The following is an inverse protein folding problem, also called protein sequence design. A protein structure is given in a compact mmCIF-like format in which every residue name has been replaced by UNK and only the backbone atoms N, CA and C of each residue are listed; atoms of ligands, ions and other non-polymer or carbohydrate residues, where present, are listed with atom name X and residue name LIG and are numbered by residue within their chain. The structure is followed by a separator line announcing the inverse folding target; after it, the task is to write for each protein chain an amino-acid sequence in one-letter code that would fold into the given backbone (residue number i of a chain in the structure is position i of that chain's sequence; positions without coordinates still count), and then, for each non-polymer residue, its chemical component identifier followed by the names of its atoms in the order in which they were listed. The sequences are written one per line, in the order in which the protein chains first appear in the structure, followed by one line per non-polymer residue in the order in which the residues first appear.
data_IF_065112920527
#
_entry.id   IF_065112920527
#
_cell.length_a   1.000
_cell.length_b   1.000
_cell.length_c   1.000
_cell.angle_alpha   90.00
_cell.angle_beta   90.00
_cell.angle_gamma   90.00
#
_symmetry.space_group_name_H-M   'P 1'
#
loop_
_entity.id
_entity.type
_entity.pdbx_description
1 polymer ?
#
# COMPACT_ATOMS: atom_id res chain seq x y z
N UNK A 1 -5.45 -9.56 13.68
CA UNK A 1 -4.44 -9.20 14.20
C UNK A 1 -4.07 -8.28 14.85
N UNK A 2 -3.89 -6.54 14.15
CA UNK A 2 -3.34 -5.55 14.32
C UNK A 2 -4.06 -5.30 15.57
N UNK A 3 -5.69 -4.93 15.49
CA UNK A 3 -6.71 -4.46 16.53
C UNK A 3 -6.25 -4.96 17.79
N UNK A 4 -5.95 -6.02 17.71
CA UNK A 4 -5.72 -6.70 19.28
C UNK A 4 -4.78 -6.82 19.87
N UNK A 5 -3.55 -5.96 19.00
CA UNK A 5 -2.04 -5.85 19.98
C UNK A 5 -1.77 -4.11 19.83
N UNK A 6 -1.99 -3.94 18.91
CA UNK A 6 -1.22 -2.34 18.45
C UNK A 6 -2.31 -0.82 19.07
N UNK A 7 -3.56 -1.34 20.30
CA UNK A 7 -3.70 -0.45 21.30
C UNK A 7 -2.83 -0.34 22.17
N UNK A 8 -2.21 -1.94 22.93
CA UNK A 8 -1.26 -1.36 23.91
C UNK A 8 -0.06 -0.97 23.71
N UNK A 9 0.71 -1.31 22.76
CA UNK A 9 2.01 -0.99 21.57
C UNK A 9 1.86 0.15 21.52
N UNK A 10 0.63 1.43 21.16
CA UNK A 10 0.85 2.37 20.88
C UNK A 10 1.01 3.39 22.26
N UNK A 11 0.26 2.74 23.07
CA UNK A 11 0.43 3.30 24.63
C UNK A 11 1.84 3.59 25.25
N UNK A 12 2.31 2.38 25.16
CA UNK A 12 3.86 2.19 24.94
C UNK A 12 5.22 3.28 24.01
N UNK A 13 4.87 3.20 22.75
CA UNK A 13 5.46 3.86 22.20
C UNK A 13 4.71 4.73 21.39
N UNK A 14 4.18 6.12 21.48
CA UNK A 14 3.42 7.16 21.26
C UNK A 14 3.92 7.49 19.71
N UNK A 15 5.11 7.24 19.18
CA UNK A 15 5.58 7.86 18.33
C UNK A 15 5.80 6.42 17.13
N UNK A 16 5.20 5.38 17.18
CA UNK A 16 5.38 4.48 16.51
C UNK A 16 3.85 4.60 15.72
N UNK A 17 4.41 4.27 13.69
CA UNK A 17 3.06 4.11 13.02
C UNK A 17 3.33 2.62 12.89
N UNK A 18 1.88 2.57 11.89
CA UNK A 18 1.42 1.37 11.63
C UNK A 18 0.41 1.39 10.45
N UNK A 19 1.20 0.56 9.47
CA UNK A 19 0.92 0.84 8.02
C UNK A 19 0.07 -0.80 7.72
N UNK A 20 -1.31 -0.68 7.20
CA UNK A 20 -2.09 -1.52 6.50
C UNK A 20 -1.49 -2.03 5.07
N UNK A 21 -0.42 -3.45 5.26
CA UNK A 21 0.43 -3.79 3.78
C UNK A 21 -0.74 -4.91 2.92
N UNK A 22 -1.44 -5.92 3.78
CA UNK A 22 -2.48 -6.82 3.15
C UNK A 22 -3.79 -6.32 3.10
N UNK A 23 -4.80 -6.96 2.45
CA UNK A 23 -5.84 -7.07 1.77
C UNK A 23 -7.32 -6.57 2.45
N UNK A 24 -7.21 -5.09 2.21
CA UNK A 24 -8.19 -4.74 2.95
C UNK A 24 -10.15 -4.80 2.80
N UNK A 25 -10.73 -5.68 3.13
CA UNK A 25 -11.71 -6.18 3.18
C UNK A 25 -13.08 -5.21 3.41
N UNK A 26 -13.74 -4.48 2.73
CA UNK A 26 -14.71 -3.62 2.59
C UNK A 26 -15.42 -3.43 4.02
N UNK A 27 -16.14 -4.72 5.29
CA UNK A 27 -16.32 -4.58 6.07
C UNK A 27 -15.17 -4.45 7.48
N UNK A 28 -14.27 -3.91 6.96
CA UNK A 28 -12.86 -3.74 8.07
C UNK A 28 -12.42 -2.27 7.50
N UNK A 29 -12.86 -1.95 6.55
CA UNK A 29 -12.34 -0.39 6.25
C UNK A 29 -12.55 0.21 7.70
N UNK A 30 -13.38 0.78 8.28
CA UNK A 30 -13.67 1.87 9.16
C UNK A 30 -13.05 1.09 9.98
N UNK A 31 -12.70 0.46 10.86
CA UNK A 31 -11.65 -0.15 11.60
C UNK A 31 -10.15 -0.24 11.04
N UNK A 32 -9.81 -0.38 9.84
CA UNK A 32 -8.49 -0.08 9.24
C UNK A 32 -8.34 2.05 9.45
N UNK A 33 -9.20 2.61 8.98
CA UNK A 33 -8.87 4.17 8.63
C UNK A 33 -8.82 4.73 10.59
N UNK A 34 -9.29 3.83 11.38
CA UNK A 34 -8.88 4.03 12.73
C UNK A 34 -7.79 3.89 13.53
N UNK A 35 -6.91 2.21 13.12
CA UNK A 35 -6.00 2.08 13.58
C UNK A 35 -4.66 2.51 12.87
N UNK A 36 -4.92 2.72 11.43
CA UNK A 36 -3.51 2.81 10.71
C UNK A 36 -3.08 4.53 10.43
N UNK A 37 -2.11 4.77 10.25
CA UNK A 37 -1.64 5.97 9.51
C UNK A 37 -1.48 6.21 7.72
N UNK A 38 -1.55 4.70 7.60
CA UNK A 38 -1.42 4.65 6.12
C UNK A 38 -1.82 3.10 5.35
N UNK A 39 -2.64 3.27 4.26
CA UNK A 39 -3.18 2.06 3.76
C UNK A 39 -2.46 1.82 2.28
N UNK A 40 -1.33 0.82 2.41
CA UNK A 40 -0.59 0.58 1.15
C UNK A 40 -1.57 -0.50 0.47
N UNK A 41 -2.97 -0.99 0.39
CA UNK A 41 -3.53 -2.00 -0.22
C UNK A 41 -4.50 -1.39 -1.01
N UNK A 42 -4.31 -0.23 -1.19
CA UNK A 42 -6.05 0.11 -1.85
C UNK A 42 -6.00 -0.01 -3.14
N UNK A 43 -6.72 -1.20 -3.93
CA UNK A 43 -6.19 -2.41 -4.91
C UNK A 43 -7.66 -2.14 -5.91
N UNK A 44 -8.76 -1.67 -5.61
CA UNK A 44 -10.16 -1.86 -6.64
C UNK A 44 -11.08 -0.69 -6.14
N UNK A 45 -12.02 -0.19 -6.93
CA UNK A 45 -12.64 1.15 -7.21
C UNK A 45 -13.60 1.01 -6.19
N UNK A 46 -14.33 -0.31 -5.64
CA UNK A 46 -15.40 -0.67 -4.36
C UNK A 46 -14.26 -0.07 -2.80
N UNK A 47 -13.27 -0.52 -2.94
CA UNK A 47 -12.52 0.19 -1.79
C UNK A 47 -12.47 1.49 -1.97
N UNK A 48 -12.12 2.38 -2.71
CA UNK A 48 -11.74 3.76 -2.72
C UNK A 48 -12.70 4.35 -2.57
N UNK A 49 -14.40 4.15 -2.88
CA UNK A 49 -15.44 4.75 -2.13
C UNK A 49 -15.46 4.54 -1.28
N UNK A 50 -15.38 3.38 -0.58
CA UNK A 50 -15.55 3.13 1.01
C UNK A 50 -14.76 4.10 1.42
N UNK A 51 -13.63 3.85 1.29
CA UNK A 51 -12.45 4.87 1.99
C UNK A 51 -13.40 6.46 2.09
N UNK A 52 -13.74 7.01 0.65
CA UNK A 52 -14.17 8.10 0.47
C UNK A 52 -14.94 8.18 1.66
N UNK A 53 -16.03 7.57 1.71
CA UNK A 53 -16.91 8.15 2.36
C UNK A 53 -16.87 8.15 3.80
N UNK A 54 -15.77 7.16 4.10
CA UNK A 54 -15.26 7.08 5.79
C UNK A 54 -14.14 8.29 6.08
N UNK A 55 -13.63 8.51 4.96
CA UNK A 55 -12.69 10.02 4.98
C UNK A 55 -13.99 11.33 5.10
N UNK A 56 -14.91 11.21 4.75
CA UNK A 56 -16.15 12.52 4.77
C UNK A 56 -16.22 12.21 5.89
N UNK A 57 -16.84 11.17 6.82
CA UNK A 57 -17.75 10.63 7.79
C UNK A 57 -16.71 11.40 8.85
N UNK A 58 -15.35 11.09 8.90
CA UNK A 58 -14.34 11.01 9.82
C UNK A 58 -13.73 12.57 9.83
N UNK A 59 -14.02 13.36 9.01
CA UNK A 59 -12.82 14.02 8.39
C UNK A 59 -11.55 14.41 8.17
N UNK A 60 -10.87 12.71 8.38
CA UNK A 60 -9.50 12.62 8.24
C UNK A 60 -9.42 11.14 7.28
N UNK A 61 -8.15 11.32 6.91
CA UNK A 61 -8.07 9.77 6.22
C UNK A 61 -6.63 9.62 6.20
N UNK A 62 -6.26 8.27 6.83
CA UNK A 62 -4.97 7.13 6.53
C UNK A 62 -4.07 8.05 5.11
N UNK A 63 -2.58 7.89 5.39
CA UNK A 63 -2.11 8.06 3.78
C UNK A 63 -2.74 6.75 2.65
N UNK A 64 -2.35 7.12 1.50
CA UNK A 64 -3.24 5.91 0.65
C UNK A 64 -2.28 5.62 0.12
N UNK A 65 -1.96 4.38 -0.94
CA UNK A 65 -1.00 3.94 -2.16
C UNK A 65 -2.39 2.97 -2.65
N UNK A 66 -2.03 3.48 -3.75
CA UNK A 66 -2.46 2.06 -4.73
C UNK A 66 -1.57 1.08 -5.19
N UNK A 67 -2.41 0.11 -4.82
CA UNK A 67 -1.68 -1.76 -5.17
C UNK A 67 -1.69 -1.37 -6.83
N UNK A 68 -0.37 -1.80 -7.29
CA UNK A 68 -0.59 -2.11 -8.89
C UNK A 68 -0.19 -3.65 -8.69
N UNK A 69 -1.09 -3.98 -9.78
CA UNK A 69 -0.35 -5.61 -9.98
C UNK A 69 0.37 -5.88 -11.05
N UNK A 70 1.50 -5.51 -11.15
CA UNK A 70 2.94 -5.18 -12.14
C UNK A 70 3.05 -6.26 -12.73
N UNK A 71 2.65 -7.90 -12.35
CA UNK A 71 2.41 -9.27 -13.21
C UNK A 71 1.58 -9.63 -13.79
N UNK A 72 0.30 -8.54 -13.58
CA UNK A 72 -1.04 -9.08 -13.86
C UNK A 72 -1.06 -10.43 -13.42
N UNK A 73 -1.33 -11.18 -12.60
CA UNK A 73 -1.27 -12.19 -11.65
C UNK A 73 -2.73 -12.49 -11.61
N UNK A 74 -3.59 -13.35 -12.08
CA UNK A 74 -5.00 -13.33 -11.78
C UNK A 74 -5.26 -12.85 -10.33
N UNK A 75 -4.27 -14.09 -9.60
CA UNK A 75 -4.66 -14.72 -8.48
C UNK A 75 -4.26 -13.34 -7.05
N UNK A 76 -3.81 -12.42 -7.39
CA UNK A 76 -2.88 -11.17 -6.51
C UNK A 76 -3.88 -9.90 -6.83
N UNK A 77 -3.73 -9.32 -5.87
CA UNK A 77 -5.34 -8.01 -5.63
C UNK A 77 -3.63 -6.66 -6.65
N UNK A 78 -4.53 -6.06 -6.86
CA UNK A 78 -3.74 -5.08 -7.65
C UNK A 78 -4.89 -4.51 -8.66
N UNK A 79 -4.59 -3.31 -9.11
CA UNK A 79 -4.97 -2.77 -10.41
C UNK A 79 -3.81 -3.01 -11.33
N UNK A 80 -4.58 -3.39 -12.19
CA UNK A 80 -3.47 -3.51 -13.66
C UNK A 80 -2.67 -2.70 -14.33
N UNK A 81 -1.61 -2.64 -14.57
CA UNK A 81 -0.26 -1.43 -14.35
C UNK A 81 -1.24 -0.86 -15.37
N UNK A 82 -2.24 -0.93 -16.59
CA UNK A 82 -2.61 -0.39 -17.86
C UNK A 82 -3.87 0.75 -17.58
N UNK A 83 -4.44 0.22 -16.15
CA UNK A 83 -5.72 0.70 -15.28
C UNK A 83 -5.29 2.02 -14.40
N UNK A 84 -3.98 1.55 -13.89
CA UNK A 84 -3.41 2.55 -12.81
C UNK A 84 -3.65 3.78 -12.78
N UNK A 85 -3.34 4.72 -13.68
CA UNK A 85 -3.60 5.82 -14.30
C UNK A 85 -5.15 6.53 -14.15
N UNK A 86 -6.02 5.48 -14.33
CA UNK A 86 -7.29 6.09 -14.62
C UNK A 86 -7.65 5.98 -12.81
N UNK A 87 -7.58 5.07 -12.76
CA UNK A 87 -7.90 4.55 -10.93
C UNK A 87 -7.03 5.70 -10.43
N UNK A 88 -6.00 6.03 -10.26
CA UNK A 88 -5.24 7.26 -9.42
C UNK A 88 -6.24 8.19 -9.80
N UNK A 89 -6.85 8.77 -10.92
CA UNK A 89 -7.26 10.39 -11.12
C UNK A 89 -8.89 9.96 -10.99
N UNK A 90 -9.59 8.50 -10.53
CA UNK A 90 -10.50 8.49 -10.08
C UNK A 90 -10.25 8.68 -8.23
N UNK A 91 -9.41 7.87 -7.81
CA UNK A 91 -9.22 7.87 -6.33
C UNK A 91 -8.96 9.74 -6.03
N UNK A 92 -7.84 10.58 -6.85
CA UNK A 92 -7.91 11.91 -6.63
C UNK A 92 -9.06 12.39 -6.51
N UNK A 93 -10.19 13.28 -7.65
CA UNK A 93 -11.50 13.02 -7.63
C UNK A 93 -12.41 12.63 -6.55
N UNK A 94 -12.31 12.29 -5.85
CA UNK A 94 -12.76 11.58 -4.42
C UNK A 94 -11.65 12.14 -2.98
N UNK A 95 -11.07 13.29 -3.72
CA UNK A 95 -10.17 13.91 -2.74
C UNK A 95 -9.57 12.75 -1.44
N UNK A 96 -9.12 11.34 -2.12
CA UNK A 96 -8.43 10.51 -1.16
C UNK A 96 -6.67 11.01 -1.22
N UNK A 97 -6.17 11.09 -0.23
CA UNK A 97 -4.95 11.29 0.10
C UNK A 97 -3.29 10.44 -0.52
N UNK A 98 -4.05 10.79 -1.75
CA UNK A 98 -2.72 9.49 -2.47
C UNK A 98 -1.49 9.86 -2.34
N UNK A 99 -0.85 9.15 -2.02
CA UNK A 99 0.78 9.35 -1.46
C UNK A 99 1.81 8.77 -2.04
N UNK A 100 1.20 7.58 -2.71
CA UNK A 100 2.01 6.80 -3.82
C UNK A 100 1.72 5.33 -4.02
N UNK A 101 2.62 4.66 -4.83
CA UNK A 101 2.10 3.12 -5.50
C UNK A 101 2.74 1.88 -4.59
N UNK A 102 2.17 0.98 -4.44
CA UNK A 102 2.89 -0.07 -3.79
C UNK A 102 2.87 -1.26 -4.86
N UNK A 103 3.85 -2.89 -5.23
CA UNK A 103 3.27 -3.60 -5.63
C UNK A 103 4.25 -4.76 -5.06
N UNK A 104 4.05 -5.98 -5.29
CA UNK A 104 4.40 -7.01 -5.09
C UNK A 104 4.29 -7.83 -5.82
N UNK A 105 6.09 -7.87 -6.43
CA UNK A 105 6.25 -8.51 -7.90
C UNK A 105 5.84 -9.89 -7.60
N UNK A 106 5.75 -10.79 -8.74
CA UNK A 106 5.33 -12.45 -9.22
C UNK A 106 6.44 -12.82 -7.97
N UNK A 107 7.07 -14.55 -7.03
CA UNK A 107 7.55 -14.44 -6.43
C UNK A 107 8.78 -15.24 -7.47
N UNK A 108 8.62 -15.70 -8.79
CA UNK A 108 9.59 -16.37 -9.57
C UNK A 108 10.02 -15.85 -10.39
N UNK A 109 9.72 -14.55 -10.32
CA UNK A 109 10.45 -13.41 -11.27
C UNK A 109 11.30 -12.29 -11.03
N UNK A 110 11.93 -11.59 -11.73
CA UNK A 110 13.31 -10.98 -11.40
C UNK A 110 12.65 -9.87 -10.91
N UNK A 111 12.76 -9.17 -9.99
CA UNK A 111 11.58 -7.98 -9.40
C UNK A 111 11.67 -6.28 -9.93
N UNK A 112 13.39 -6.29 -10.48
CA UNK A 112 13.94 -4.80 -11.19
C UNK A 112 12.62 -4.20 -11.94
N UNK A 113 12.50 -5.28 -13.17
CA UNK A 113 11.37 -4.83 -13.97
C UNK A 113 9.86 -4.27 -13.57
N UNK A 114 9.59 -4.57 -12.62
CA UNK A 114 8.02 -4.50 -12.11
C UNK A 114 8.55 -3.43 -10.72
N UNK A 115 9.60 -3.23 -9.92
CA UNK A 115 9.77 -1.79 -9.53
C UNK A 115 10.46 -0.75 -10.31
N UNK A 116 10.80 -0.67 -11.31
CA UNK A 116 11.02 0.04 -12.78
C UNK A 116 9.64 0.92 -13.25
N UNK A 117 8.78 -0.43 -13.86
CA UNK A 117 7.37 0.34 -13.69
C UNK A 117 6.52 1.06 -13.00
N UNK A 118 6.43 0.57 -11.70
CA UNK A 118 5.57 1.14 -10.84
C UNK A 118 6.30 2.63 -10.68
N UNK A 119 7.70 3.09 -10.54
CA UNK A 119 8.63 4.03 -10.42
C UNK A 119 8.08 4.88 -11.88
N UNK A 120 7.59 4.43 -13.23
CA UNK A 120 7.39 5.40 -13.88
C UNK A 120 5.77 5.71 -13.73
N UNK A 121 4.79 4.98 -13.64
CA UNK A 121 3.40 5.27 -13.12
C UNK A 121 3.79 5.98 -12.25
N UNK A 122 4.30 5.37 -11.30
CA UNK A 122 4.20 6.52 -9.71
C UNK A 122 4.70 8.01 -10.50
N UNK A 123 6.06 8.31 -11.05
CA UNK A 123 6.07 10.12 -11.96
C UNK A 123 5.34 10.72 -12.88
N UNK A 124 4.98 9.54 -13.66
CA UNK A 124 3.71 10.19 -14.42
C UNK A 124 2.66 10.93 -14.16
N UNK A 125 2.47 10.18 -12.89
CA UNK A 125 0.95 10.43 -11.85
C UNK A 125 1.22 11.84 -10.90
N UNK A 126 2.72 12.00 -10.82
CA UNK A 126 3.19 12.90 -9.82
C UNK A 126 2.73 12.21 -8.42
N UNK A 127 3.21 10.78 -8.23
CA UNK A 127 3.57 10.54 -6.93
C UNK A 127 4.46 9.80 -6.44
N UNK A 128 5.18 10.67 -5.50
CA UNK A 128 6.79 10.39 -4.66
C UNK A 128 6.69 8.93 -3.66
N UNK A 129 6.01 8.75 -3.67
CA UNK A 129 5.93 7.51 -2.65
C UNK A 129 5.89 6.00 -3.30
N UNK A 130 7.09 5.59 -3.27
CA UNK A 130 6.99 4.22 -3.73
C UNK A 130 7.15 3.02 -2.91
N UNK A 131 6.48 2.23 -2.50
CA UNK A 131 6.12 0.87 -1.29
C UNK A 131 6.22 -0.02 -2.10
N UNK A 132 7.72 -0.73 -1.95
CA UNK A 132 8.17 -1.82 -2.97
C UNK A 132 9.62 -2.44 -2.56
N UNK A 133 9.85 -3.83 -2.62
CA UNK A 133 11.24 -4.55 -1.78
C UNK A 133 10.56 -5.43 -0.23
N UNK A 134 11.01 -6.31 -0.09
CA UNK A 134 10.65 -6.89 0.96
C UNK A 134 12.02 -7.64 1.08
N UNK A 135 11.98 -8.39 2.51
CA UNK A 135 13.06 -9.25 3.28
C UNK A 135 13.81 -9.54 2.42
N UNK A 136 14.17 -9.94 0.98
CA UNK A 136 14.74 -10.92 -0.24
C UNK A 136 15.38 -9.41 -1.18
N UNK A 137 14.47 -8.74 -1.21
CA UNK A 137 15.03 -8.01 -2.79
C UNK A 137 14.63 -6.36 -2.27
N UNK A 138 14.74 -5.85 -1.19
CA UNK A 138 15.09 -4.14 -0.80
C UNK A 138 15.68 -4.01 -1.33
N UNK A 139 17.43 -4.18 -1.04
CA UNK A 139 18.44 -3.45 -1.70
C UNK A 139 17.88 -3.23 -3.05
N UNK A 140 17.48 -4.04 -4.62
CA UNK A 140 17.04 -3.42 -5.99
C UNK A 140 15.80 -2.84 -6.12
N UNK A 141 14.94 -2.86 -4.74
CA UNK A 141 14.18 -1.92 -4.79
C UNK A 141 14.32 -0.22 -4.14
N UNK A 142 15.78 -0.41 -3.46
CA UNK A 142 16.23 0.79 -3.19
C UNK A 142 16.82 1.34 -4.31
N UNK A 143 17.51 0.55 -5.24
CA UNK A 143 18.15 0.94 -6.36
C UNK A 143 16.76 1.71 -7.16
N UNK A 144 15.54 1.24 -7.55
CA UNK A 144 14.98 1.59 -8.24
C UNK A 144 13.88 2.62 -7.84
N UNK A 145 14.46 3.23 -6.20
CA UNK A 145 14.00 4.31 -5.79
C UNK A 145 12.86 4.11 -4.69
N UNK A 146 12.72 2.98 -4.05
CA UNK A 146 11.20 2.59 -3.05
C UNK A 146 11.76 4.06 -2.04
N UNK A 147 10.49 4.01 -1.92
CA UNK A 147 10.43 5.23 -0.36
C UNK A 147 10.06 4.13 0.92
N UNK A 148 9.85 3.45 0.86
CA UNK A 148 9.27 2.24 1.97
C UNK A 148 9.47 0.71 1.05
N UNK A 149 10.22 0.22 2.36
CA UNK A 149 10.61 -1.41 2.14
C UNK A 149 10.16 -1.97 3.15
N UNK A 150 9.68 -3.45 3.06
CA UNK A 150 8.36 -4.04 3.88
C UNK A 150 9.55 -5.00 4.50
N UNK A 151 10.71 -4.98 5.45
CA UNK A 151 11.26 -6.05 5.73
C UNK A 151 10.42 -6.98 7.37
N UNK A 152 10.48 -8.26 7.42
CA UNK A 152 9.66 -8.87 7.93
C UNK A 152 10.81 -9.81 8.32
N UNK A 153 10.65 -11.49 7.69
CA UNK A 153 11.67 -12.46 8.12
C UNK A 153 13.20 -11.71 8.47
N UNK A 154 13.90 -10.67 8.23
CA UNK A 154 14.98 -10.47 8.42
C UNK A 154 15.12 -9.52 9.70
N UNK A 155 13.97 -9.19 10.06
CA UNK A 155 14.44 -8.87 11.32
C UNK A 155 13.94 -9.44 12.62
N UNK A 156 12.81 -10.11 12.19
CA UNK A 156 11.88 -11.20 13.50
C UNK A 156 12.43 -12.43 13.28
N UNK A 157 12.84 -13.41 11.90
CA UNK A 157 13.42 -14.51 11.75
C UNK A 157 12.12 -15.20 10.88
N UNK A 158 12.19 -16.28 10.88
CA UNK A 158 10.78 -17.42 10.04
C UNK A 158 9.65 -17.62 10.51
N UNK A 159 8.90 -17.10 10.60
CA UNK A 159 7.13 -17.07 10.72
C UNK A 159 7.09 -18.30 11.54
N UNK A 160 6.94 -18.32 12.78
CA UNK A 160 6.37 -19.36 13.90
C UNK A 160 4.84 -20.06 13.51
#
# INVERSE_FOLDING_TARGET
EAAGRWPSLRARYPGAQVHLIGPLQGNKARQAVELFEAIHSLDRPKLARRLADLAQERGTCPDLFVQVNTGAEPQKAGVLPEDADGFIADCRAMDLPLRGLMCIPPAEEAPGPHFAMLAVIAARNGLVKLSMGMSGDFEEAVAHGATHVRVGSALFGARA
#
